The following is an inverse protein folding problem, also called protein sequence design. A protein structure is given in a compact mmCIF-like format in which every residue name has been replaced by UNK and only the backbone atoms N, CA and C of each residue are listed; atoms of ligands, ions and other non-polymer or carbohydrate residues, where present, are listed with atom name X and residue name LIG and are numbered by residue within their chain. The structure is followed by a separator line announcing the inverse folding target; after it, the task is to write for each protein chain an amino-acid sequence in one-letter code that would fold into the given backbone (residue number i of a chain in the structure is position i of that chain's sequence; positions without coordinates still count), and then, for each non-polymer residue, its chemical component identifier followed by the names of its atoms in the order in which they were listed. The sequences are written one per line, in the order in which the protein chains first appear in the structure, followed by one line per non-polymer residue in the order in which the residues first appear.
data_IF_639843779596
#
_entry.id   IF_639843779596
#
_cell.length_a   1.000
_cell.length_b   1.000
_cell.length_c   1.000
_cell.angle_alpha   90.00
_cell.angle_beta   90.00
_cell.angle_gamma   90.00
#
_symmetry.space_group_name_H-M   'P 1'
#
loop_
_entity.id
_entity.type
_entity.pdbx_description
1 polymer ?
#
# COMPACT_ATOMS: atom_id res chain seq x y z
N UNK A 1 30.26 -20.47 14.64
CA UNK A 1 29.70 -19.33 15.28
C UNK A 1 28.44 -19.83 14.23
N UNK A 2 27.05 -19.88 15.36
CA UNK A 2 26.15 -20.18 14.64
C UNK A 2 25.10 -19.18 13.97
N UNK A 3 24.84 -18.56 13.38
CA UNK A 3 24.44 -17.93 12.46
C UNK A 3 22.81 -18.05 13.04
N UNK A 4 22.23 -17.09 13.95
CA UNK A 4 21.02 -17.05 14.34
C UNK A 4 20.30 -16.81 13.40
N UNK A 5 18.85 -17.70 12.84
CA UNK A 5 18.20 -17.70 12.04
C UNK A 5 17.30 -15.75 12.24
N UNK A 6 17.31 -14.84 10.79
CA UNK A 6 17.04 -13.84 10.42
C UNK A 6 15.60 -14.26 11.12
N UNK A 7 14.56 -13.92 12.11
CA UNK A 7 13.37 -13.43 12.49
C UNK A 7 12.70 -12.95 11.18
N UNK A 8 12.18 -13.72 10.45
CA UNK A 8 11.16 -13.15 9.09
C UNK A 8 10.13 -12.31 9.75
N UNK A 9 10.17 -10.99 9.26
CA UNK A 9 9.27 -9.86 9.65
C UNK A 9 8.05 -9.82 8.31
N UNK A 10 7.11 -10.25 9.06
CA UNK A 10 5.70 -10.00 7.91
C UNK A 10 5.79 -8.16 8.17
N UNK A 11 5.52 -7.74 7.37
CA UNK A 11 5.92 -6.28 7.54
C UNK A 11 4.61 -5.67 5.74
N UNK A 12 3.32 -4.94 6.85
CA UNK A 12 2.03 -4.34 5.60
C UNK A 12 2.95 -2.84 6.06
N UNK A 13 2.29 -2.51 4.70
CA UNK A 13 2.79 -1.32 4.40
C UNK A 13 1.75 -0.41 3.33
N UNK A 14 1.16 0.97 3.82
CA UNK A 14 0.33 1.81 2.84
C UNK A 14 0.88 2.60 2.30
N UNK A 15 0.81 2.87 1.00
CA UNK A 15 1.41 3.75 -0.33
C UNK A 15 0.23 4.51 -1.13
N UNK A 16 0.70 5.66 -1.53
CA UNK A 16 0.21 6.63 -2.57
C UNK A 16 1.20 7.00 -3.75
N UNK A 17 0.54 6.85 -4.77
CA UNK A 17 1.54 7.04 -5.85
C UNK A 17 0.82 7.96 -7.16
N UNK A 18 1.41 8.88 -7.29
CA UNK A 18 0.62 10.45 -8.43
C UNK A 18 2.03 10.47 -9.44
N UNK A 19 1.79 10.83 -10.69
CA UNK A 19 2.24 11.01 -11.76
C UNK A 19 1.40 11.42 -12.48
N UNK A 20 1.94 12.60 -13.21
CA UNK A 20 1.34 13.72 -14.68
C UNK A 20 2.48 13.81 -15.80
N UNK A 21 3.44 13.52 -15.76
CA UNK A 21 4.21 13.91 -16.80
C UNK A 21 4.80 12.24 -17.33
N UNK A 22 3.98 11.87 -18.45
CA UNK A 22 4.36 10.99 -19.48
C UNK A 22 4.93 11.48 -20.39
N UNK A 23 5.98 10.53 -21.25
CA UNK A 23 6.57 10.48 -21.93
C UNK A 23 6.86 9.50 -22.45
N UNK A 24 6.97 9.51 -23.72
CA UNK A 24 7.28 8.72 -24.94
C UNK A 24 8.49 8.47 -25.96
N UNK A 25 9.83 7.90 -25.92
CA UNK A 25 10.72 7.98 -26.57
C UNK A 25 10.62 8.74 -28.03
N UNK A 26 9.32 7.98 -28.64
CA UNK A 26 9.23 8.40 -29.93
C UNK A 26 8.38 9.99 -30.10
N UNK A 27 8.20 10.54 -28.71
CA UNK A 27 7.58 11.56 -28.88
C UNK A 27 5.80 11.73 -29.28
N UNK A 28 5.47 10.24 -29.23
CA UNK A 28 3.80 10.04 -29.39
C UNK A 28 3.19 10.48 -27.79
N UNK A 29 2.27 11.65 -27.98
CA UNK A 29 1.29 11.69 -26.70
C UNK A 29 0.86 10.83 -26.01
N UNK A 30 1.19 10.56 -24.84
CA UNK A 30 0.54 9.94 -24.09
C UNK A 30 -1.06 9.30 -23.62
N UNK A 31 -1.93 8.67 -23.92
CA UNK A 31 -2.62 8.68 -23.39
C UNK A 31 -3.43 9.25 -22.40
N UNK A 32 -2.27 9.34 -20.69
CA UNK A 32 -2.97 9.49 -20.28
C UNK A 32 -1.92 10.61 -19.41
N UNK A 33 -2.86 11.51 -19.00
CA UNK A 33 -1.66 12.76 -18.40
C UNK A 33 -2.08 12.56 -16.92
N UNK A 34 -2.47 11.65 -16.16
CA UNK A 34 -2.75 12.09 -14.89
C UNK A 34 -3.10 10.13 -14.24
N UNK A 35 -1.78 9.94 -13.12
CA UNK A 35 -2.40 8.84 -12.47
C UNK A 35 -2.39 8.90 -10.89
N UNK A 36 -3.15 8.69 -9.63
CA UNK A 36 -2.89 8.30 -9.12
C UNK A 36 -3.61 7.28 -8.45
N UNK A 37 -2.52 6.74 -7.56
CA UNK A 37 -3.35 5.30 -6.67
C UNK A 37 -2.81 5.41 -5.26
N UNK A 38 -3.76 3.91 -5.19
CA UNK A 38 -3.68 3.97 -3.37
C UNK A 38 -3.63 2.48 -3.13
N UNK A 39 -2.41 1.97 -2.52
CA UNK A 39 -2.14 0.29 -2.34
C UNK A 39 -1.60 0.08 -0.78
N UNK A 40 -1.58 -1.40 -0.44
CA UNK A 40 -1.67 -1.45 1.01
C UNK A 40 -0.55 -3.11 0.42
N UNK A 41 0.40 -3.11 0.73
CA UNK A 41 1.31 -4.80 0.42
C UNK A 41 1.57 -5.36 2.07
N UNK A 42 1.90 -6.66 1.72
CA UNK A 42 1.97 -7.76 2.83
C UNK A 42 2.84 -8.03 2.57
N UNK A 43 4.25 -8.26 3.34
CA UNK A 43 5.27 -8.64 2.37
C UNK A 43 6.27 -9.29 3.38
N UNK A 44 7.36 -11.03 3.25
CA UNK A 44 8.25 -10.71 4.25
C UNK A 44 9.10 -10.32 3.58
N UNK A 45 9.73 -9.27 4.64
CA UNK A 45 10.93 -8.57 4.03
C UNK A 45 12.33 -9.24 4.75
N UNK A 46 12.32 -10.74 4.74
CA UNK A 46 14.05 -11.60 4.66
C UNK A 46 13.90 -12.35 3.54
N UNK A 47 12.84 -12.16 2.27
CA UNK A 47 12.35 -13.09 1.44
C UNK A 47 12.88 -12.35 0.10
N UNK A 48 12.77 -12.75 -0.67
CA UNK A 48 12.90 -11.75 -2.21
C UNK A 48 12.74 -12.39 -3.40
N UNK A 49 11.75 -11.91 -4.04
CA UNK A 49 10.84 -12.28 -5.56
C UNK A 49 9.63 -11.79 -5.21
N UNK A 50 8.48 -12.57 -6.56
CA UNK A 50 7.09 -12.10 -6.06
C UNK A 50 6.41 -12.50 -5.22
N UNK A 51 5.56 -11.59 -5.02
CA UNK A 51 4.20 -12.03 -3.24
C UNK A 51 3.00 -12.51 -3.45
N UNK A 52 2.54 -11.65 -4.67
CA UNK A 52 1.07 -12.09 -5.32
C UNK A 52 0.57 -10.68 -5.17
N UNK A 53 -0.98 -10.45 -4.92
CA UNK A 53 -1.55 -9.63 -5.23
C UNK A 53 -1.73 -8.72 -3.80
N UNK A 54 -1.68 -7.26 -3.91
CA UNK A 54 -1.85 -6.31 -3.04
C UNK A 54 -3.08 -6.54 -1.87
N UNK A 55 -2.74 -6.65 -0.80
CA UNK A 55 -3.93 -6.08 -0.13
C UNK A 55 -4.80 -5.54 -0.49
N UNK A 56 -4.52 -3.97 -0.67
CA UNK A 56 -5.55 -3.37 -1.64
C UNK A 56 -5.02 -2.94 -2.96
N UNK A 57 -5.68 -2.16 -3.48
CA UNK A 57 -4.99 -1.40 -4.88
C UNK A 57 -6.31 -0.83 -5.31
N UNK A 58 -6.22 0.74 -5.48
CA UNK A 58 -7.18 1.53 -6.39
C UNK A 58 -6.45 2.05 -6.84
N UNK A 59 -6.86 2.66 -8.76
CA UNK A 59 -6.11 3.62 -9.43
C UNK A 59 -6.72 4.54 -9.85
N UNK A 60 -6.55 5.92 -10.46
CA UNK A 60 -7.55 6.77 -10.70
C UNK A 60 -6.81 7.41 -12.24
N UNK A 61 -6.94 6.52 -13.04
CA UNK A 61 -6.69 7.12 -14.49
C UNK A 61 -7.13 8.85 -15.36
N UNK A 62 -6.87 9.74 -15.21
CA UNK A 62 -7.18 10.93 -15.58
C UNK A 62 -8.81 11.38 -15.21
N UNK A 63 -8.61 10.90 -13.81
CA UNK A 63 -10.26 10.86 -13.42
C UNK A 63 -10.66 9.74 -13.34
N UNK A 64 -10.60 8.73 -13.96
CA UNK A 64 -11.61 7.60 -13.79
C UNK A 64 -11.22 6.48 -13.09
N UNK A 65 -11.45 5.78 -12.40
CA UNK A 65 -11.31 4.67 -10.84
C UNK A 65 -11.00 3.80 -12.35
N UNK A 66 -9.52 2.41 -11.92
CA UNK A 66 -9.22 1.55 -11.99
C UNK A 66 -9.23 1.36 -13.61
N UNK A 67 -8.56 2.41 -14.59
CA UNK A 67 -8.55 2.51 -16.06
C UNK A 67 -7.61 2.78 -17.02
N UNK A 68 -7.79 2.23 -18.50
CA UNK A 68 -6.69 1.76 -18.62
C UNK A 68 -5.57 0.77 -18.54
N UNK A 69 -4.33 0.68 -18.80
CA UNK A 69 -3.01 -0.17 -18.07
C UNK A 69 -3.58 -0.71 -16.84
N UNK A 70 -4.14 0.52 -15.67
CA UNK A 70 -4.31 0.38 -14.54
C UNK A 70 -5.72 -0.25 -13.92
N UNK A 71 -6.22 -1.05 -15.04
CA UNK A 71 -7.24 -1.51 -14.87
C UNK A 71 -7.72 -2.90 -13.84
N UNK A 72 -6.77 -4.07 -14.25
CA UNK A 72 -6.66 -4.99 -14.00
C UNK A 72 -6.15 -5.00 -12.87
N UNK A 73 -6.05 -5.55 -11.61
CA UNK A 73 -5.38 -5.70 -10.36
C UNK A 73 -3.49 -6.30 -10.61
N UNK A 74 -3.00 -5.56 -10.01
CA UNK A 74 -1.80 -6.04 -9.77
C UNK A 74 -1.04 -6.83 -9.10
N UNK A 75 0.03 -7.65 -9.67
CA UNK A 75 0.97 -8.39 -8.56
C UNK A 75 1.92 -7.17 -7.97
N UNK A 76 2.99 -7.79 -7.13
CA UNK A 76 3.77 -7.22 -6.37
C UNK A 76 4.81 -8.29 -5.68
N UNK A 77 6.13 -7.32 -5.67
CA UNK A 77 7.28 -8.35 -5.21
C UNK A 77 8.00 -7.85 -4.72
N UNK A 78 8.85 -8.28 -3.18
CA UNK A 78 9.77 -7.28 -2.55
C UNK A 78 11.46 -8.09 -2.97
N UNK A 79 12.19 -6.97 -3.24
CA UNK A 79 13.77 -7.37 -3.81
C UNK A 79 14.33 -6.79 -2.63
N UNK A 80 15.45 -7.44 -1.83
CA UNK A 80 16.34 -6.69 -0.73
C UNK A 80 17.49 -6.32 -1.30
N UNK A 81 18.04 -5.14 -0.72
CA UNK A 81 19.41 -4.62 -1.12
C UNK A 81 20.07 -5.50 -1.12
N UNK A 82 20.41 -6.12 -3.01
CA UNK A 82 21.08 -7.50 -3.02
C UNK A 82 22.60 -6.80 -4.03
N UNK A 83 23.83 -6.76 -3.52
CA UNK A 83 24.97 -6.56 -4.16
C UNK A 83 25.05 -5.25 -4.70
N UNK A 84 26.44 -4.83 -5.46
CA UNK A 84 27.08 -3.53 -5.47
C UNK A 84 25.58 -2.43 -6.49
N UNK A 85 25.09 -2.46 -6.70
CA UNK A 85 23.94 -1.76 -7.41
C UNK A 85 22.61 -1.66 -7.31
N UNK A 86 22.44 -2.44 -6.11
CA UNK A 86 21.24 -2.49 -5.56
C UNK A 86 21.32 -1.73 -4.02
N UNK A 87 21.15 -0.47 -3.62
CA UNK A 87 21.90 0.20 -2.32
C UNK A 87 20.77 0.01 -1.48
N UNK A 88 19.43 -0.28 -1.86
CA UNK A 88 17.83 -0.08 -0.83
C UNK A 88 17.42 -1.22 -1.30
N UNK A 89 16.66 -1.48 -0.64
CA UNK A 89 15.37 -2.74 -0.70
C UNK A 89 14.30 -1.71 -1.48
N UNK A 90 13.53 -2.37 -2.38
CA UNK A 90 12.48 -2.02 -3.69
C UNK A 90 11.33 -2.98 -3.53
N UNK A 91 10.17 -2.31 -3.56
CA UNK A 91 9.30 -2.97 -4.00
C UNK A 91 8.40 -2.65 -5.39
N UNK A 92 8.31 -3.59 -6.02
CA UNK A 92 7.52 -3.94 -7.21
C UNK A 92 6.43 -4.30 -7.78
N UNK A 93 5.52 -3.47 -8.36
CA UNK A 93 3.97 -2.93 -8.61
C UNK A 93 3.74 -3.26 -9.58
N UNK A 94 3.47 -4.40 -10.98
CA UNK A 94 2.92 -4.34 -11.99
C UNK A 94 1.58 -4.82 -12.46
N UNK A 95 1.16 -4.90 -13.58
CA UNK A 95 0.09 -5.37 -13.90
C UNK A 95 0.05 -6.88 -14.48
N UNK A 96 -0.95 -7.67 -14.07
CA UNK A 96 -1.20 -9.14 -14.16
C UNK A 96 -0.89 -9.52 -15.50
N UNK A 97 -1.17 -8.72 -16.42
CA UNK A 97 -1.36 -9.54 -17.77
C UNK A 97 -0.10 -10.09 -18.19
N UNK A 98 1.36 -9.52 -17.94
CA UNK A 98 3.02 -9.80 -18.71
C UNK A 98 3.17 -10.75 -17.13
N UNK A 99 2.94 -10.72 -16.10
CA UNK A 99 3.73 -10.42 -15.23
C UNK A 99 4.20 -9.19 -14.28
N UNK A 100 4.54 -9.41 -12.79
CA UNK A 100 4.57 -8.19 -12.04
C UNK A 100 6.05 -7.61 -12.41
N UNK A 101 6.95 -7.71 -13.80
CA UNK A 101 8.00 -7.04 -13.87
C UNK A 101 8.37 -6.74 -15.72
N UNK A 102 6.93 -7.56 -16.44
CA UNK A 102 7.25 -7.33 -17.76
C UNK A 102 6.71 -7.01 -18.41
N UNK A 103 6.76 -5.84 -19.40
CA UNK A 103 6.07 -4.92 -19.76
C UNK A 103 6.37 -5.73 -21.84
N UNK A 104 5.36 -6.35 -22.02
CA UNK A 104 4.89 -6.12 -23.79
C UNK A 104 4.12 -4.99 -24.10
N UNK A 105 4.30 -4.51 -25.58
CA UNK A 105 3.91 -3.42 -26.11
C UNK A 105 2.20 -4.00 -26.39
N UNK A 106 1.44 -2.99 -26.63
CA UNK A 106 -0.29 -3.10 -26.82
C UNK A 106 -0.69 -4.39 -25.66
N UNK A 107 -0.23 -4.25 -24.33
CA UNK A 107 -0.62 -5.19 -23.41
C UNK A 107 -1.54 -4.50 -22.32
N UNK A 108 -1.36 -3.01 -22.60
CA UNK A 108 -2.30 -1.98 -21.63
C UNK A 108 -1.80 -2.98 -19.81
N UNK A 109 -0.40 -2.34 -19.67
CA UNK A 109 -0.01 -3.16 -18.81
C UNK A 109 1.18 -2.24 -18.13
N UNK A 110 1.16 -2.10 -17.08
CA UNK A 110 2.27 -1.25 -16.39
C UNK A 110 3.00 -1.94 -15.32
N UNK A 111 4.27 -1.10 -14.91
CA UNK A 111 5.40 -1.35 -13.62
C UNK A 111 5.99 -0.06 -12.92
N UNK A 112 5.68 -0.10 -11.60
CA UNK A 112 6.60 0.61 -11.20
C UNK A 112 7.68 0.23 -10.23
N UNK A 113 8.50 0.84 -9.64
CA UNK A 113 9.24 0.27 -8.64
C UNK A 113 9.46 1.22 -7.79
N UNK A 114 10.05 1.52 -6.41
CA UNK A 114 10.04 2.51 -5.72
C UNK A 114 11.17 2.01 -4.48
N UNK A 115 11.76 2.88 -4.16
CA UNK A 115 12.75 2.71 -2.43
C UNK A 115 11.72 1.92 -1.50
N UNK A 116 11.82 0.81 -0.97
CA UNK A 116 10.88 0.18 0.28
C UNK A 116 10.99 0.83 1.53
N UNK A 117 12.55 1.00 1.83
CA UNK A 117 13.02 1.32 2.94
C UNK A 117 12.73 3.16 3.40
N UNK A 118 12.11 4.18 2.21
CA UNK A 118 11.99 5.34 2.20
C UNK A 118 10.80 5.82 3.78
N UNK A 119 10.73 6.52 4.24
CA UNK A 119 10.61 6.81 5.06
C UNK A 119 9.24 8.14 4.96
N UNK A 120 9.59 8.70 3.85
CA UNK A 120 8.55 9.74 3.16
C UNK A 120 8.77 9.60 1.06
N UNK A 121 8.20 10.67 1.05
CA UNK A 121 8.24 10.65 -0.38
C UNK A 121 9.46 10.51 -1.09
N UNK A 122 9.36 9.11 -1.71
CA UNK A 122 10.27 8.81 -2.93
C UNK A 122 10.16 8.30 -4.65
N UNK A 123 11.22 8.52 -5.19
CA UNK A 123 10.88 8.53 -6.68
C UNK A 123 10.45 6.99 -6.77
N UNK A 124 9.28 7.22 -7.75
CA UNK A 124 9.64 5.67 -8.55
C UNK A 124 9.66 5.73 -10.22
N UNK A 125 10.00 4.50 -10.25
CA UNK A 125 10.29 4.29 -11.56
C UNK A 125 8.96 3.96 -12.20
N UNK A 126 7.86 4.12 -13.03
CA UNK A 126 6.86 4.19 -13.22
C UNK A 126 6.49 4.03 -15.18
N UNK A 127 6.11 2.85 -15.65
CA UNK A 127 6.11 2.64 -17.33
C UNK A 127 4.65 1.76 -16.94
N UNK A 128 4.64 2.07 -18.24
CA UNK A 128 3.06 1.52 -18.81
C UNK A 128 2.97 0.93 -20.33
N UNK A 129 2.28 0.70 -21.01
CA UNK A 129 1.87 0.21 -22.52
C UNK A 129 0.27 -0.12 -22.29
N UNK A 130 0.27 1.13 -23.67
CA UNK A 130 -1.58 0.94 -23.90
C UNK A 130 -1.83 -0.08 -25.13
N UNK A 131 -2.53 -0.49 -25.08
CA UNK A 131 -3.07 -1.46 -26.43
C UNK A 131 -3.14 -0.73 -27.68
N UNK A 132 -3.55 0.46 -27.67
CA UNK A 132 -2.98 1.27 -29.02
C UNK A 132 -1.80 1.66 -29.71
N UNK A 133 -0.26 1.35 -28.75
CA UNK A 133 0.57 1.93 -28.92
C UNK A 133 1.39 1.48 -28.89
N UNK A 134 2.37 0.85 -29.82
CA UNK A 134 3.16 0.39 -29.93
C UNK A 134 4.74 0.31 -29.00
N UNK A 135 5.07 1.56 -27.87
CA UNK A 135 6.24 1.74 -27.74
C UNK A 135 5.32 2.02 -25.98
N UNK A 136 6.10 1.70 -24.67
CA UNK A 136 6.20 2.13 -23.56
C UNK A 136 6.42 3.93 -23.56
N UNK A 137 5.32 3.90 -22.19
CA UNK A 137 5.49 5.28 -21.96
C UNK A 137 6.15 5.47 -20.50
N UNK A 138 6.83 6.18 -20.40
CA UNK A 138 7.54 6.45 -18.69
C UNK A 138 6.90 7.82 -17.94
N UNK A 139 6.83 7.63 -17.14
CA UNK A 139 6.59 8.78 -16.17
C UNK A 139 7.84 9.28 -15.22
N UNK A 140 8.11 10.64 -15.65
CA UNK A 140 9.29 11.39 -15.33
C UNK A 140 9.02 12.24 -14.01
N UNK A 141 8.02 12.14 -13.02
CA UNK A 141 7.50 13.10 -12.02
C UNK A 141 6.33 12.19 -11.07
N UNK A 142 6.85 10.30 -11.03
CA UNK A 142 6.08 9.40 -10.17
C UNK A 142 6.78 9.41 -8.63
N UNK A 143 5.78 9.94 -8.04
CA UNK A 143 6.47 9.87 -6.52
C UNK A 143 5.62 8.71 -5.78
N UNK A 144 6.23 7.78 -4.86
CA UNK A 144 5.15 6.95 -3.98
C UNK A 144 5.58 7.60 -2.58
N UNK A 145 4.58 7.78 -1.80
CA UNK A 145 4.53 8.25 -0.42
C UNK A 145 3.83 7.06 0.29
N UNK A 146 4.60 6.62 1.38
CA UNK A 146 4.43 5.76 2.66
C UNK A 146 2.97 6.29 3.19
N UNK A 147 2.19 5.82 3.53
CA UNK A 147 0.37 6.49 4.31
C UNK A 147 0.74 5.42 5.60
N UNK A 148 0.16 6.27 6.67
CA UNK A 148 0.47 5.84 7.70
C UNK A 148 -1.13 5.10 7.94
N UNK A 149 -1.07 3.96 8.09
CA UNK A 149 -2.18 3.19 8.61
C UNK A 149 -2.59 3.38 9.89
N UNK A 150 -3.94 4.46 10.66
CA UNK A 150 -4.04 4.78 11.17
C UNK A 150 -4.91 3.63 12.23
N UNK A 151 -4.40 2.37 12.71
CA UNK A 151 -5.10 1.62 13.57
C UNK A 151 -6.37 2.02 13.81
N UNK A 152 -7.53 1.30 13.39
CA UNK A 152 -8.70 1.73 13.66
C UNK A 152 -8.59 1.83 15.42
N UNK A 153 -9.02 2.67 15.86
CA UNK A 153 -9.01 3.08 17.34
C UNK A 153 -10.59 2.31 17.69
N UNK A 154 -10.95 1.28 18.63
CA UNK A 154 -12.03 0.93 18.98
C UNK A 154 -13.24 1.78 18.87
N UNK A 155 -14.46 1.50 18.11
CA UNK A 155 -15.15 3.21 17.84
C UNK A 155 -15.26 3.88 19.42
N UNK A 156 -15.65 5.32 19.75
CA UNK A 156 -15.94 5.77 20.47
C UNK A 156 -16.91 5.07 21.31
N UNK A 157 -17.75 4.57 20.46
CA UNK A 157 -19.58 4.38 21.08
C UNK A 157 -18.65 3.24 22.06
N UNK A 158 -18.17 2.52 21.76
CA UNK A 158 -17.39 0.93 22.25
C UNK A 158 -17.24 1.24 23.91
N UNK A 159 -15.97 2.46 23.98
CA UNK A 159 -15.81 2.03 25.08
C UNK A 159 -16.97 3.32 26.17
N UNK A 160 -17.97 4.08 25.28
CA UNK A 160 -19.10 4.74 26.01
C UNK A 160 -19.55 3.44 26.78
N UNK A 161 -19.81 2.55 25.75
CA UNK A 161 -21.03 1.35 26.42
C UNK A 161 -20.62 0.52 27.91
N UNK A 162 -19.04 0.38 27.78
CA UNK A 162 -18.60 -0.04 29.18
C UNK A 162 -18.70 0.91 29.97
N UNK A 163 -18.26 2.34 30.00
CA UNK A 163 -18.57 3.21 31.06
C UNK A 163 -19.94 3.52 31.49
N UNK A 164 -21.09 3.32 30.54
CA UNK A 164 -22.26 3.70 30.82
C UNK A 164 -22.67 2.16 31.85
N UNK A 165 -22.17 1.06 31.10
CA UNK A 165 -22.74 -0.21 31.96
C UNK A 165 -21.84 -0.49 33.48
N UNK A 166 -20.93 -0.17 33.57
CA UNK A 166 -19.94 0.05 34.86
C UNK A 166 -20.65 1.00 35.62
N UNK A 167 -21.07 2.67 34.86
CA UNK A 167 -21.73 3.57 35.72
C UNK A 167 -23.14 3.33 36.03
N UNK A 168 -23.69 2.06 35.14
CA UNK A 168 -24.72 1.65 35.92
C UNK A 168 -24.32 0.67 37.04
N UNK A 169 -23.97 -0.03 36.94
CA UNK A 169 -23.71 -1.04 38.08
C UNK A 169 -23.40 -0.48 39.41
N UNK A 170 -22.41 0.43 39.11
CA UNK A 170 -21.64 1.33 40.38
C UNK A 170 -22.86 1.88 41.00
N UNK A 171 -23.90 2.73 39.92
CA UNK A 171 -24.91 3.48 40.79
C UNK A 171 -25.98 2.78 41.30
N UNK A 172 -26.11 1.56 41.09
CA UNK A 172 -26.97 0.59 41.47
C UNK A 172 -26.64 -0.45 43.30
N UNK A 173 -25.33 0.09 42.99
CA UNK A 173 -24.32 -0.34 44.43
C UNK A 173 -24.30 0.68 45.34
N UNK A 174 -24.45 1.66 44.55
CA UNK A 174 -24.40 3.01 45.53
C UNK A 174 -25.73 2.87 46.90
N UNK A 175 -26.44 3.14 45.40
CA UNK A 175 -28.38 2.91 46.06
C UNK A 175 -28.23 2.07 47.64
N UNK A 176 -27.82 1.21 47.49
CA UNK A 176 -27.78 0.13 48.76
C UNK A 176 -27.08 0.30 49.85
N UNK A 177 -26.75 1.07 49.99
CA UNK A 177 -25.94 0.96 50.91
C UNK A 177 -26.53 1.98 52.40
N UNK A 178 -27.56 2.17 52.56
CA UNK A 178 -28.25 2.75 53.95
C UNK A 178 -28.73 1.10 54.75
N UNK A 179 -27.51 0.76 55.11
CA UNK A 179 -27.04 -0.21 56.56
C UNK A 179 -27.41 0.72 57.78
N UNK A 180 -28.68 0.43 58.41
CA UNK A 180 -28.87 1.10 59.92
C UNK A 180 -28.16 0.09 60.80
N UNK A 181 -27.04 0.28 60.86
CA UNK A 181 -26.66 0.16 61.98
C UNK A 181 -27.27 0.26 63.10
N UNK A 182 -27.62 -0.59 64.11
CA UNK A 182 -27.93 -0.86 65.31
C UNK A 182 -27.08 -0.87 66.35
N UNK A 183 -26.91 -0.01 67.55
CA UNK A 183 -25.85 -0.18 68.21
C UNK A 183 -26.49 -1.25 69.80
N UNK A 184 -26.63 -2.29 69.84
CA UNK A 184 -26.99 -3.02 71.01
C UNK A 184 -26.44 -2.35 72.71
#
# INVERSE_FOLDING_TARGET
MGVAPANAVIVTRAYSLTASNFQNFNGTPSPITALSAAFQLTYDDSMSGFVGAPTSFSSITNGVPNAGPFAAAPIFGYFPAAGPMATFPRLGVGGALNGGNTLLNRTDDFYFTFDASAAGPTRAMLSFTAAGNATPFIATDAIVTPVAVVAAVPEPATWAMFIVGFGLLGGVMRRRQRANVRFA
#
